data_IF_949546341652
#
_entry.id   IF_949546341652
#
_cell.length_a   1.000
_cell.length_b   1.000
_cell.length_c   1.000
_cell.angle_alpha   90.00
_cell.angle_beta   90.00
_cell.angle_gamma   90.00
#
_symmetry.space_group_name_H-M   'P 1'
#
loop_
_entity.id
_entity.type
_entity.pdbx_description
1 polymer ?
#
# COMPACT_ATOMS: atom_id res chain seq x y z
N UNK A 1 -5.95 18.60 0.80
CA UNK A 1 -4.81 16.78 0.51
C UNK A 1 -5.72 16.21 -0.68
N UNK A 2 -5.03 14.75 -0.99
CA UNK A 2 -4.78 14.31 -2.10
C UNK A 2 -6.52 13.69 -1.50
N UNK A 3 -6.36 12.72 -0.46
CA UNK A 3 -7.66 12.07 -0.39
C UNK A 3 -8.90 12.80 -0.13
N UNK A 4 -9.18 14.00 0.32
CA UNK A 4 -9.75 14.50 0.09
C UNK A 4 -10.28 14.90 -1.48
N UNK A 5 -9.40 15.17 -2.29
CA UNK A 5 -9.87 15.36 -3.56
C UNK A 5 -10.42 14.60 -4.12
N UNK A 6 -10.17 13.05 -4.31
CA UNK A 6 -10.29 11.88 -4.56
C UNK A 6 -11.68 11.58 -3.60
N UNK A 7 -12.04 11.78 -2.63
CA UNK A 7 -13.32 11.88 -1.83
C UNK A 7 -14.74 12.40 -2.42
N UNK A 8 -13.80 13.70 -2.80
CA UNK A 8 -14.63 14.57 -3.39
C UNK A 8 -15.10 14.49 -4.96
N UNK A 9 -14.80 13.38 -5.68
CA UNK A 9 -14.58 13.16 -7.31
C UNK A 9 -15.34 11.49 -6.85
N UNK A 10 -15.17 11.04 -5.72
CA UNK A 10 -15.87 9.36 -5.95
C UNK A 10 -17.44 10.45 -5.66
N UNK A 11 -17.62 11.05 -4.65
CA UNK A 11 -19.04 11.63 -4.06
C UNK A 11 -19.80 12.37 -5.70
N UNK A 12 -18.82 12.93 -6.41
CA UNK A 12 -19.58 13.11 -7.96
C UNK A 12 -20.53 12.00 -8.32
N UNK A 13 -19.56 10.92 -8.73
CA UNK A 13 -19.46 10.27 -9.55
C UNK A 13 -20.77 9.56 -9.39
N UNK A 14 -20.78 8.29 -7.88
CA UNK A 14 -21.82 8.20 -6.92
C UNK A 14 -22.73 8.66 -7.09
N UNK A 15 -22.67 10.27 -6.49
CA UNK A 15 -24.25 10.91 -6.17
C UNK A 15 -25.11 11.45 -7.70
N UNK A 16 -24.17 11.11 -8.89
CA UNK A 16 -24.56 11.19 -10.01
C UNK A 16 -25.57 9.92 -10.27
N UNK A 17 -25.01 8.71 -9.88
CA UNK A 17 -25.88 7.35 -10.00
C UNK A 17 -26.86 7.20 -8.65
N UNK A 18 -27.01 8.31 -7.96
CA UNK A 18 -28.28 8.06 -6.43
C UNK A 18 -27.28 7.37 -5.41
N UNK A 19 -25.98 7.13 -5.22
CA UNK A 19 -25.23 6.46 -4.43
C UNK A 19 -24.55 7.58 -3.45
N UNK A 20 -25.08 7.09 -1.99
CA UNK A 20 -24.29 8.33 -1.14
C UNK A 20 -23.36 7.68 -0.48
N UNK A 21 -21.89 8.84 -0.45
CA UNK A 21 -20.78 8.03 0.09
C UNK A 21 -20.36 8.45 1.93
N UNK A 22 -20.14 8.26 2.61
CA UNK A 22 -20.11 8.63 4.21
C UNK A 22 -18.43 9.01 3.70
N UNK A 23 -18.02 9.93 4.14
CA UNK A 23 -16.79 10.78 3.85
C UNK A 23 -16.08 10.40 5.24
N UNK A 24 -16.88 10.41 6.34
CA UNK A 24 -16.27 10.21 7.89
C UNK A 24 -16.27 8.91 8.24
N UNK A 25 -16.97 8.29 7.76
CA UNK A 25 -16.49 6.45 7.85
C UNK A 25 -15.55 5.88 7.01
N UNK A 26 -15.47 6.56 5.78
CA UNK A 26 -14.10 5.99 5.04
C UNK A 26 -12.65 6.74 5.52
N UNK A 27 -12.69 7.88 6.14
CA UNK A 27 -12.19 8.92 6.74
C UNK A 27 -10.86 8.35 8.00
N UNK A 28 -12.33 7.24 8.39
CA UNK A 28 -12.10 6.53 10.08
C UNK A 28 -11.60 5.42 9.59
N UNK A 29 -11.65 4.61 8.25
CA UNK A 29 -11.40 3.33 7.65
C UNK A 29 -10.68 3.26 7.92
N UNK A 30 -9.92 4.59 6.82
CA UNK A 30 -8.55 4.83 6.38
C UNK A 30 -7.46 4.95 7.57
N UNK A 31 -8.14 5.80 8.89
CA UNK A 31 -6.98 5.91 9.31
C UNK A 31 -6.56 4.84 10.49
N UNK A 32 -7.90 3.85 10.86
CA UNK A 32 -7.27 2.45 11.31
C UNK A 32 -6.53 1.75 10.18
N UNK A 33 -6.89 1.74 8.81
CA UNK A 33 -5.95 0.57 7.90
C UNK A 33 -4.40 1.50 7.83
N UNK A 34 -3.98 2.81 7.87
CA UNK A 34 -2.78 3.22 8.75
C UNK A 34 -2.44 2.78 9.98
N UNK A 35 -2.97 2.51 10.72
CA UNK A 35 -2.33 2.23 11.92
C UNK A 35 -2.39 1.01 11.99
N UNK A 36 -3.48 -0.22 11.61
CA UNK A 36 -2.96 -1.87 11.36
C UNK A 36 -2.19 -2.25 10.70
N UNK A 37 -2.56 -1.61 9.31
CA UNK A 37 -1.37 -1.90 8.26
C UNK A 37 -1.66 -3.19 7.51
N UNK A 38 -3.12 -2.95 7.26
CA UNK A 38 -4.30 -3.88 6.38
C UNK A 38 -5.46 -3.09 6.75
N UNK A 39 -6.21 -3.67 5.32
CA UNK A 39 -8.05 -3.35 5.23
C UNK A 39 -8.43 -4.65 5.32
N UNK A 40 -9.66 -4.65 5.59
CA UNK A 40 -10.76 -6.06 5.52
C UNK A 40 -12.02 -4.92 4.99
N UNK A 41 -12.68 -5.59 3.88
CA UNK A 41 -13.49 -5.64 3.08
C UNK A 41 -14.57 -6.63 3.06
N UNK A 42 -16.00 -7.14 3.66
CA UNK A 42 -16.80 -7.42 4.14
C UNK A 42 -18.24 -7.60 3.15
N UNK A 43 -18.73 -8.25 1.83
CA UNK A 43 -19.30 -8.88 1.20
C UNK A 43 -19.59 -7.48 0.28
N UNK A 44 -18.66 -6.13 0.56
CA UNK A 44 -18.61 -4.54 -0.13
C UNK A 44 -19.01 -4.80 -1.71
N UNK A 45 -18.34 -5.71 -2.72
CA UNK A 45 -18.34 -5.65 -4.41
C UNK A 45 -19.31 -7.27 -4.38
N UNK A 46 -19.05 -7.99 -3.83
CA UNK A 46 -20.03 -9.56 -4.15
C UNK A 46 -20.43 -10.10 -2.38
N UNK A 47 -21.36 -9.98 -2.53
CA UNK A 47 -22.32 -10.35 -1.12
C UNK A 47 -21.48 -11.81 -0.47
N UNK A 48 -21.41 -12.06 0.43
CA UNK A 48 -20.58 -13.22 1.09
C UNK A 48 -19.15 -13.18 0.89
N UNK A 49 -18.64 -12.66 0.83
CA UNK A 49 -17.37 -12.87 -0.12
C UNK A 49 -16.33 -11.52 1.04
N UNK A 50 -15.11 -11.72 2.25
CA UNK A 50 -14.18 -11.66 2.49
C UNK A 50 -13.07 -10.91 1.78
N UNK A 51 -12.28 -10.02 2.14
CA UNK A 51 -11.04 -9.99 1.32
C UNK A 51 -10.29 -9.13 2.39
N UNK A 52 -9.03 -9.39 2.37
CA UNK A 52 -7.39 -8.41 3.20
C UNK A 52 -6.79 -8.13 2.34
N UNK A 53 -6.24 -6.95 2.40
CA UNK A 53 -5.17 -6.33 1.76
C UNK A 53 -4.00 -5.40 2.77
N UNK A 54 -2.80 -5.71 2.14
CA UNK A 54 -1.82 -4.89 3.14
C UNK A 54 -1.31 -3.85 1.71
N UNK A 55 -1.19 -2.64 2.09
CA UNK A 55 -0.40 -1.69 1.48
C UNK A 55 1.45 -2.23 0.91
N UNK A 56 1.86 -1.97 -0.07
CA UNK A 56 3.23 -1.95 -0.60
C UNK A 56 3.84 -0.48 -0.28
N UNK A 57 4.76 -0.27 -0.17
CA UNK A 57 5.26 0.94 0.12
C UNK A 57 6.92 0.75 -0.61
N UNK A 58 7.17 2.39 -0.92
CA UNK A 58 8.08 2.29 -1.76
C UNK A 58 9.45 2.38 -0.62
N UNK A 59 10.91 2.87 -0.83
CA UNK A 59 11.91 3.48 0.33
C UNK A 59 11.73 4.79 0.83
N UNK A 60 10.58 6.00 0.01
CA UNK A 60 10.19 6.70 0.78
C UNK A 60 8.41 7.02 1.90
N UNK A 61 8.07 5.59 1.72
CA UNK A 61 6.88 5.51 2.86
C UNK A 61 5.68 5.77 1.76
N UNK A 62 5.82 5.82 0.65
CA UNK A 62 4.58 6.01 0.10
C UNK A 62 3.95 4.67 -0.66
N UNK A 63 2.93 4.51 -0.41
CA UNK A 63 1.69 3.66 -1.09
C UNK A 63 2.20 3.54 -2.14
N UNK A 64 2.42 2.58 -3.13
CA UNK A 64 3.05 2.62 -4.71
C UNK A 64 1.81 1.05 -5.08
N UNK A 65 1.64 -0.38 -4.60
CA UNK A 65 0.78 -1.15 -4.42
C UNK A 65 0.20 -1.62 -3.13
N UNK A 66 -0.59 -2.70 -3.54
CA UNK A 66 -1.62 -3.52 -2.39
C UNK A 66 -1.24 -5.10 -2.85
N UNK A 67 -1.14 -6.06 -1.76
CA UNK A 67 -1.72 -7.34 -2.05
C UNK A 67 -2.21 -8.03 -0.93
N UNK A 68 -3.43 -8.40 -1.67
CA UNK A 68 -4.21 -9.41 -0.64
C UNK A 68 -4.78 -10.62 -1.51
N UNK A 69 -5.81 -10.81 -0.59
CA UNK A 69 -6.55 -12.26 -0.52
C UNK A 69 -7.77 -11.88 -0.62
N UNK A 70 -8.77 -12.32 -1.64
CA UNK A 70 -10.05 -12.78 -1.46
C UNK A 70 -10.93 -14.36 -0.97
N UNK A 71 -11.77 -14.26 -0.57
CA UNK A 71 -12.48 -15.75 -0.99
C UNK A 71 -14.46 -15.92 0.07
N UNK A 72 -14.97 -16.58 -0.09
CA UNK A 72 -16.12 -16.86 1.02
C UNK A 72 -16.14 -16.64 2.12
N UNK A 73 -16.66 -15.85 2.80
CA UNK A 73 -16.54 -15.90 4.13
C UNK A 73 -16.43 -16.91 5.23
N UNK A 74 -17.13 -18.09 4.69
CA UNK A 74 -17.11 -19.91 5.54
C UNK A 74 -15.26 -19.96 5.48
N UNK A 75 -14.63 -19.72 4.41
CA UNK A 75 -12.71 -19.72 4.50
C UNK A 75 -11.73 -18.75 5.59
N UNK A 76 -12.74 -17.38 6.12
CA UNK A 76 -12.35 -16.41 6.68
C UNK A 76 -13.05 -16.69 8.11
N UNK A 77 -12.82 -17.85 8.62
CA UNK A 77 -13.05 -18.16 10.51
C UNK A 77 -12.35 -17.24 11.29
N UNK A 78 -13.21 -16.87 12.51
CA UNK A 78 -12.29 -15.89 13.77
C UNK A 78 -11.00 -16.92 13.98
N UNK A 79 -10.93 -18.03 14.16
CA UNK A 79 -9.75 -18.39 14.26
C UNK A 79 -8.83 -18.42 13.35
N UNK A 80 -8.91 -18.67 12.02
CA UNK A 80 -8.32 -18.67 10.79
C UNK A 80 -7.51 -16.99 10.30
N UNK A 81 -8.56 -16.06 10.76
CA UNK A 81 -8.35 -14.82 10.18
C UNK A 81 -7.27 -14.04 11.14
N UNK A 82 -6.70 -13.85 11.95
CA UNK A 82 -5.56 -13.34 12.60
C UNK A 82 -4.28 -14.51 11.86
N UNK A 83 -4.21 -15.24 11.20
CA UNK A 83 -3.05 -15.73 10.86
C UNK A 83 -3.12 -15.35 9.08
N UNK A 84 -4.24 -15.41 8.91
CA UNK A 84 -4.63 -14.76 7.18
C UNK A 84 -3.81 -12.99 7.31
N UNK A 85 -4.76 -12.80 7.97
CA UNK A 85 -4.21 -11.13 7.91
C UNK A 85 -2.48 -11.14 8.60
N UNK A 86 -1.63 -11.80 9.40
CA UNK A 86 -0.28 -12.01 9.56
C UNK A 86 0.12 -11.86 8.26
N UNK A 87 0.23 -13.10 7.15
CA UNK A 87 0.50 -13.67 5.72
C UNK A 87 0.13 -12.47 5.50
N UNK A 88 -0.91 -12.12 4.73
CA UNK A 88 -0.62 -10.53 3.92
C UNK A 88 -0.07 -9.37 4.27
N UNK A 89 0.17 -9.63 5.27
CA UNK A 89 0.72 -8.34 5.77
C UNK A 89 2.33 -8.36 6.30
N UNK A 90 3.07 -9.75 6.18
CA UNK A 90 4.26 -10.37 5.88
C UNK A 90 4.36 -9.78 4.19
N UNK A 91 3.54 -11.04 3.58
CA UNK A 91 3.90 -10.37 2.32
C UNK A 91 3.89 -9.00 1.24
N UNK A 92 3.17 -8.04 2.05
CA UNK A 92 3.31 -7.02 1.45
C UNK A 92 4.21 -6.26 1.84
N UNK A 93 4.86 -6.84 3.31
CA UNK A 93 6.21 -6.08 3.96
C UNK A 93 7.30 -6.92 3.11
N UNK A 94 7.56 -7.99 2.85
CA UNK A 94 8.60 -8.60 1.51
C UNK A 94 8.44 -8.29 0.53
N UNK A 95 7.68 -7.94 0.25
CA UNK A 95 8.03 -7.20 -1.34
C UNK A 95 8.56 -5.85 -1.15
N UNK A 96 8.24 -5.40 -0.42
CA UNK A 96 8.92 -3.98 0.09
C UNK A 96 10.94 -3.97 -0.26
N UNK A 97 11.06 -5.37 0.70
CA UNK A 97 12.55 -5.94 0.90
C UNK A 97 12.92 -5.99 -0.69
N UNK A 98 12.37 -6.85 -1.25
CA UNK A 98 12.93 -7.67 -2.59
C UNK A 98 12.84 -6.35 -3.72
N UNK A 99 11.70 -6.06 -4.05
CA UNK A 99 11.98 -5.25 -5.06
C UNK A 99 12.79 -3.45 -4.53
N UNK A 100 13.14 -3.17 -3.76
CA UNK A 100 13.45 -1.64 -3.51
C UNK A 100 14.81 -2.11 -2.47
N UNK A 101 15.11 -3.33 -2.05
CA UNK A 101 16.15 -3.62 -1.60
C UNK A 101 17.36 -4.53 -2.05
N UNK A 102 16.95 -4.97 -3.42
CA UNK A 102 17.99 -5.22 -4.50
C UNK A 102 19.28 -5.06 -4.40
N UNK A 103 20.06 -5.73 -3.65
CA UNK A 103 21.42 -5.17 -3.54
C UNK A 103 22.10 -4.79 -4.87
N UNK A 104 21.95 -4.88 -6.20
CA UNK A 104 22.05 -4.63 -7.53
C UNK A 104 21.98 -3.09 -7.44
N UNK A 105 20.52 -2.52 -6.91
CA UNK A 105 20.13 -1.04 -7.50
C UNK A 105 21.16 -0.23 -6.51
N UNK A 106 20.81 -0.66 -4.95
CA UNK A 106 22.29 0.18 -3.70
C UNK A 106 24.03 0.20 -4.62
N UNK A 107 24.10 -0.89 -4.98
CA UNK A 107 25.66 -1.26 -5.96
C UNK A 107 25.93 -0.54 -7.16
N UNK A 108 24.88 -0.37 -7.44
CA UNK A 108 25.08 0.68 -8.70
C UNK A 108 24.69 2.36 -8.49
N UNK A 109 23.97 2.33 -7.40
CA UNK A 109 23.81 3.82 -7.05
C UNK A 109 24.99 4.10 -5.73
N UNK A 110 25.44 3.45 -5.30
CA UNK A 110 26.91 3.50 -4.89
C UNK A 110 27.87 3.71 -5.71
N UNK A 111 28.17 2.94 -6.73
CA UNK A 111 29.20 2.96 -7.86
C UNK A 111 28.68 4.64 -8.46
N UNK A 112 28.14 4.64 -8.78
CA UNK A 112 27.45 6.18 -9.64
C UNK A 112 27.89 7.48 -8.66
N UNK A 113 27.52 7.35 -7.34
CA UNK A 113 27.85 8.23 -6.69
C UNK A 113 29.50 8.70 -6.15
N UNK A 114 29.94 7.15 -6.42
CA UNK A 114 31.38 7.51 -6.07
C UNK A 114 31.91 8.15 -7.42
N UNK A 115 31.76 7.37 -8.56
CA UNK A 115 32.22 7.82 -9.79
C UNK A 115 31.95 9.84 -10.04
N UNK A 116 30.71 10.42 -9.50
CA UNK A 116 30.81 11.52 -9.76
C UNK A 116 31.72 12.37 -8.31
N UNK A 117 31.10 11.84 -7.53
CA UNK A 117 32.71 12.41 -6.53
C UNK A 117 33.90 12.40 -7.10
N UNK A 118 34.29 11.21 -7.47
CA UNK A 118 35.68 11.29 -8.23
C UNK A 118 36.35 12.35 -9.19
N UNK A 119 35.41 12.34 -10.12
CA UNK A 119 35.13 13.24 -11.15
C UNK A 119 34.97 14.63 -10.69
N UNK A 120 34.31 15.24 -9.63
CA UNK A 120 33.97 16.23 -8.99
C UNK A 120 35.89 16.92 -8.57
N UNK A 121 36.35 16.21 -7.47
CA UNK A 121 37.32 15.92 -6.72
C UNK A 121 38.68 16.11 -8.05
N UNK A 122 38.34 15.40 -9.27
CA UNK A 122 39.63 15.38 -10.26
C UNK A 122 39.71 16.95 -11.02
N UNK A 123 38.42 17.56 -11.00
CA UNK A 123 38.10 19.39 -11.60
C UNK A 123 38.27 20.23 -10.97
N UNK A 124 38.73 19.65 -9.73
CA UNK A 124 39.20 21.41 -8.36
C UNK A 124 40.67 20.66 -8.32
N UNK A 125 41.49 20.18 -8.91
CA UNK A 125 42.97 19.85 -9.07
C UNK A 125 43.43 20.34 -9.85
N UNK A 126 42.92 21.18 -11.22
CA UNK A 126 43.02 22.08 -12.64
C UNK A 126 43.12 23.39 -12.54
#
# INVERSE_FOLDING_TARGET
DEISRVLDQIEQILGARGKRVNKESIMAELSQIRKNGYALSFGEVNPGTVAIGSPVFDYKGRVTASIGIMGPENRFSPDEMPVKIKNVKKSGHSFNQEHWGSRQFRGILNRISFLINHIEKNKTKR
#
